data_IF_599020553694
#
_entry.id   IF_599020553694
#
_cell.length_a   1.000
_cell.length_b   1.000
_cell.length_c   1.000
_cell.angle_alpha   90.00
_cell.angle_beta   90.00
_cell.angle_gamma   90.00
#
_symmetry.space_group_name_H-M   'P 1'
#
loop_
_entity.id
_entity.type
_entity.pdbx_description
1 polymer ?
#
# COMPACT_ATOMS: atom_id res chain seq x y z
N UNK A 1 6.09 28.14 -0.91
CA UNK A 1 5.15 27.28 -1.20
C UNK A 1 5.80 26.52 -2.51
N UNK A 2 6.43 24.96 -2.20
CA UNK A 2 6.87 23.97 -3.31
C UNK A 2 5.37 23.82 -3.82
N UNK A 3 5.55 23.71 -4.66
CA UNK A 3 4.80 23.20 -5.80
C UNK A 3 4.98 22.18 -6.12
N UNK A 4 4.88 20.84 -4.75
CA UNK A 4 5.21 19.69 -4.86
C UNK A 4 3.67 18.76 -5.42
N UNK A 5 4.01 18.42 -6.71
CA UNK A 5 2.54 17.38 -7.01
C UNK A 5 2.81 16.27 -6.25
N UNK A 6 3.55 15.78 -6.25
CA UNK A 6 3.75 14.42 -5.49
C UNK A 6 4.84 14.31 -4.67
N UNK A 7 4.66 12.57 -3.43
CA UNK A 7 5.59 12.60 -2.30
C UNK A 7 5.28 10.84 -2.36
N UNK A 8 6.34 10.42 -2.13
CA UNK A 8 6.36 8.91 -1.50
C UNK A 8 6.63 8.88 -0.10
N UNK A 9 5.74 8.35 0.66
CA UNK A 9 5.93 7.81 2.21
C UNK A 9 5.40 6.38 2.43
N UNK A 10 6.25 6.03 3.70
CA UNK A 10 6.11 4.85 4.75
C UNK A 10 5.23 5.26 5.66
N UNK A 11 4.25 4.55 6.30
CA UNK A 11 3.71 4.64 7.65
C UNK A 11 3.74 3.51 8.39
N UNK A 12 3.73 3.63 9.84
CA UNK A 12 3.69 2.89 10.87
C UNK A 12 2.17 3.25 11.47
N UNK A 13 1.40 2.43 11.33
CA UNK A 13 -0.31 2.67 12.19
C UNK A 13 0.00 2.23 13.65
N UNK A 14 -0.45 3.05 14.31
CA UNK A 14 -0.69 1.87 15.98
C UNK A 14 -2.37 2.55 15.99
N UNK A 15 -2.84 1.68 16.09
CA UNK A 15 -4.07 1.40 16.52
C UNK A 15 -4.75 1.05 17.95
N UNK A 16 -6.13 1.39 18.40
CA UNK A 16 -6.54 1.08 19.94
C UNK A 16 -8.25 0.30 19.27
N UNK A 17 -8.93 -0.11 20.25
CA UNK A 17 -9.63 -1.12 19.98
C UNK A 17 -11.19 -0.95 19.45
N UNK A 18 -10.83 0.41 20.01
CA UNK A 18 -12.07 1.53 19.51
C UNK A 18 -12.29 2.33 18.05
N UNK A 19 -10.73 2.01 17.23
CA UNK A 19 -10.63 2.76 15.49
C UNK A 19 -10.67 1.53 14.95
N UNK A 20 -11.10 1.36 13.80
CA UNK A 20 -11.57 0.97 12.73
C UNK A 20 -10.95 -0.66 12.62
N UNK A 21 -9.54 -0.40 12.72
CA UNK A 21 -8.30 -1.68 12.85
C UNK A 21 -8.81 -2.29 14.22
N UNK A 22 -9.24 -2.10 14.91
CA UNK A 22 -9.94 -2.74 16.37
C UNK A 22 -8.71 -3.72 16.72
N UNK A 23 -7.46 -2.59 17.26
CA UNK A 23 -6.16 -3.35 17.93
C UNK A 23 -6.41 -3.93 19.11
N UNK A 24 -5.75 -4.61 19.92
CA UNK A 24 -6.43 -5.10 20.91
C UNK A 24 -6.03 -4.49 22.60
N UNK A 25 -5.45 -3.31 22.18
CA UNK A 25 -4.60 -2.17 22.85
C UNK A 25 -5.55 -1.11 23.01
N UNK A 26 -5.43 -0.23 24.40
CA UNK A 26 -6.34 0.88 24.64
C UNK A 26 -5.99 1.99 24.35
N UNK A 27 -6.72 2.98 23.68
CA UNK A 27 -5.61 4.08 23.50
C UNK A 27 -4.90 4.92 24.36
N UNK A 28 -4.67 4.79 25.59
CA UNK A 28 -4.00 5.52 26.36
C UNK A 28 -2.49 4.27 26.37
N UNK A 29 -2.59 3.11 25.72
CA UNK A 29 -1.41 1.90 25.22
C UNK A 29 -0.97 2.31 24.01
N UNK A 30 -1.95 2.61 22.97
CA UNK A 30 -1.11 3.34 22.04
C UNK A 30 -0.69 4.33 21.72
N UNK A 31 -1.13 5.49 22.44
CA UNK A 31 -0.74 6.75 22.45
C UNK A 31 1.12 6.76 23.14
N UNK A 32 1.32 5.93 24.03
CA UNK A 32 2.27 5.77 24.01
C UNK A 32 3.26 5.19 23.49
N UNK A 33 2.98 3.77 23.18
CA UNK A 33 3.56 3.14 21.67
C UNK A 33 3.26 3.81 20.92
N UNK A 34 2.97 4.84 20.20
CA UNK A 34 2.77 5.97 19.24
C UNK A 34 4.07 6.41 19.59
N UNK A 35 4.45 7.39 20.40
CA UNK A 35 5.33 7.90 21.12
C UNK A 35 6.92 7.34 20.82
N UNK A 36 6.77 6.37 21.53
CA UNK A 36 7.73 5.34 21.44
C UNK A 36 8.23 4.99 20.19
N UNK A 37 7.69 4.45 19.40
CA UNK A 37 7.74 3.88 17.43
C UNK A 37 8.30 5.45 16.85
N UNK A 38 7.77 6.41 17.08
CA UNK A 38 8.15 8.22 16.55
C UNK A 38 9.46 7.92 17.23
N UNK A 39 9.60 7.84 18.59
CA UNK A 39 11.59 8.25 18.90
C UNK A 39 12.18 6.97 18.21
N UNK A 40 12.25 6.17 18.05
CA UNK A 40 12.65 5.22 17.30
C UNK A 40 13.03 5.47 15.73
N UNK A 41 11.77 5.63 15.25
CA UNK A 41 11.64 5.90 13.59
C UNK A 41 12.64 7.24 12.96
N UNK A 42 12.78 7.97 14.10
CA UNK A 42 13.18 9.37 14.12
C UNK A 42 15.13 9.00 13.81
N UNK A 43 15.64 7.72 14.78
CA UNK A 43 16.93 7.39 14.95
C UNK A 43 17.40 6.28 14.28
N UNK A 44 16.20 5.43 13.20
CA UNK A 44 16.44 4.47 12.77
C UNK A 44 16.87 4.72 11.11
N UNK A 45 17.69 3.87 11.08
CA UNK A 45 18.05 3.80 9.23
C UNK A 45 17.36 2.88 9.03
N UNK A 46 16.53 1.43 9.47
CA UNK A 46 15.53 0.66 8.56
C UNK A 46 14.27 0.88 9.20
N UNK A 47 13.02 2.08 8.62
CA UNK A 47 12.08 2.26 8.85
C UNK A 47 10.85 1.16 8.29
N UNK A 48 11.40 0.30 7.23
CA UNK A 48 10.60 -0.41 7.31
C UNK A 48 10.83 -2.02 8.09
N UNK A 49 11.88 -2.58 8.96
CA UNK A 49 11.65 -3.51 9.66
C UNK A 49 10.98 -2.96 10.91
N UNK A 50 10.87 -1.30 11.09
CA UNK A 50 9.59 -0.77 12.56
C UNK A 50 7.95 -1.14 11.67
N UNK A 51 8.11 -0.72 10.17
CA UNK A 51 6.80 -1.20 9.61
C UNK A 51 6.14 -2.33 10.17
N UNK A 52 7.06 -3.43 9.72
CA UNK A 52 7.01 -4.91 10.21
C UNK A 52 6.55 -5.51 11.56
N UNK A 53 7.37 -4.50 12.52
CA UNK A 53 7.65 -5.01 14.11
C UNK A 53 5.95 -4.12 14.42
N UNK A 54 5.96 -2.95 14.05
CA UNK A 54 4.84 -2.46 14.87
C UNK A 54 3.44 -1.54 14.49
N UNK A 55 3.29 -1.99 12.95
CA UNK A 55 1.95 -1.21 12.12
C UNK A 55 0.81 -2.53 12.65
N UNK A 56 -0.33 -1.99 12.82
CA UNK A 56 -1.26 -2.84 12.74
C UNK A 56 -2.02 -2.71 11.84
N UNK A 57 -1.59 -2.18 10.11
CA UNK A 57 -1.98 -2.39 9.02
C UNK A 57 -2.07 -3.76 7.97
N UNK A 58 -3.26 -3.95 7.83
CA UNK A 58 -2.45 -5.34 7.22
C UNK A 58 -0.88 -5.58 6.57
N UNK A 59 0.02 -6.23 7.01
CA UNK A 59 1.27 -6.66 5.72
C UNK A 59 1.51 -7.85 5.67
N UNK A 60 1.71 -8.26 4.18
CA UNK A 60 2.06 -9.63 3.57
C UNK A 60 3.21 -9.56 3.96
N UNK A 61 3.51 -11.40 3.88
CA UNK A 61 4.69 -11.84 4.56
C UNK A 61 5.60 -11.96 3.51
N UNK A 62 5.38 -11.43 1.85
CA UNK A 62 6.06 -11.45 0.92
C UNK A 62 6.17 -9.67 0.49
N UNK A 63 5.29 -8.91 0.95
CA UNK A 63 5.65 -7.67 0.17
C UNK A 63 6.85 -7.00 0.50
N UNK A 64 7.53 -7.04 -0.54
CA UNK A 64 8.95 -5.76 0.08
C UNK A 64 8.68 -4.89 0.92
N UNK A 65 7.93 -3.79 0.43
CA UNK A 65 7.72 -2.34 1.06
C UNK A 65 6.36 -2.24 1.52
N UNK A 66 6.06 -2.67 2.81
CA UNK A 66 4.95 -2.66 3.73
C UNK A 66 4.29 -1.23 3.79
N UNK A 67 3.52 -0.24 3.71
CA UNK A 67 3.07 1.06 4.53
C UNK A 67 3.68 1.84 3.48
N UNK A 68 4.00 1.66 2.34
CA UNK A 68 4.36 2.79 1.12
C UNK A 68 3.12 3.42 0.58
N UNK A 69 3.21 4.68 0.06
CA UNK A 69 2.05 5.26 -0.27
C UNK A 69 2.67 6.52 -1.36
N UNK A 70 2.29 6.53 -2.25
CA UNK A 70 2.79 7.05 -3.29
C UNK A 70 1.55 8.27 -3.20
N UNK A 71 1.42 10.02 -2.61
CA UNK A 71 0.19 10.49 -2.69
C UNK A 71 0.52 11.46 -4.04
N UNK A 72 -0.38 12.11 -4.19
CA UNK A 72 -0.87 13.31 -5.43
C UNK A 72 -1.38 14.49 -4.66
N UNK A 73 -0.96 15.17 -4.64
CA UNK A 73 -1.42 17.14 -4.16
C UNK A 73 -2.71 17.32 -4.52
N UNK A 74 -2.97 18.12 -3.84
CA UNK A 74 -4.86 18.69 -4.31
C UNK A 74 -4.67 19.09 -5.84
N UNK A 75 -5.74 18.82 -5.90
CA UNK A 75 -6.19 18.92 -7.46
C UNK A 75 -5.62 18.24 -8.22
N UNK A 76 -5.01 17.35 -8.23
CA UNK A 76 -4.49 16.17 -9.40
C UNK A 76 -5.27 14.63 -9.27
N UNK A 77 -5.57 14.13 -10.06
CA UNK A 77 -6.14 12.85 -10.26
C UNK A 77 -5.54 12.16 -10.38
N UNK A 78 -5.69 10.91 -9.79
CA UNK A 78 -5.38 9.46 -9.87
C UNK A 78 -5.39 8.50 -10.65
N UNK A 79 -4.42 7.75 -11.12
CA UNK A 79 -4.80 6.41 -11.90
C UNK A 79 -6.05 5.92 -11.49
N UNK A 80 -6.77 5.48 -12.62
CA UNK A 80 -7.41 4.32 -12.40
C UNK A 80 -7.33 3.59 -12.55
N UNK A 81 -7.19 2.28 -11.01
CA UNK A 81 -6.73 1.50 -10.97
C UNK A 81 -7.88 0.06 -11.43
N UNK A 82 -8.96 0.32 -11.98
CA UNK A 82 -9.64 -0.39 -12.11
C UNK A 82 -9.91 -1.21 -13.87
N UNK A 83 -9.23 0.24 -14.40
CA UNK A 83 -8.98 -0.07 -15.56
C UNK A 83 -7.77 -1.10 -15.87
N UNK A 84 -6.69 -0.64 -15.29
CA UNK A 84 -5.71 -1.92 -14.90
C UNK A 84 -5.77 -2.62 -14.49
N UNK A 85 -7.05 -3.53 -13.70
CA UNK A 85 -7.53 -4.72 -13.11
C UNK A 85 -7.94 -5.25 -14.54
N UNK A 86 -9.12 -4.58 -15.01
CA UNK A 86 -10.04 -5.22 -16.36
C UNK A 86 -8.83 -5.36 -17.29
N UNK A 87 -7.76 -4.78 -17.56
CA UNK A 87 -6.48 -5.33 -18.35
C UNK A 87 -6.11 -6.81 -18.42
N UNK A 88 -5.57 -6.55 -17.34
CA UNK A 88 -5.12 -8.36 -16.74
C UNK A 88 -6.50 -9.50 -16.81
N UNK A 89 -7.42 -8.90 -16.58
CA UNK A 89 -8.38 -10.05 -16.32
C UNK A 89 -8.82 -10.73 -18.09
N UNK A 90 -8.62 -9.34 -18.99
CA UNK A 90 -8.94 -9.59 -20.14
C UNK A 90 -7.75 -10.49 -21.04
N UNK A 91 -6.70 -10.27 -20.27
CA UNK A 91 -5.50 -10.55 -20.70
C UNK A 91 -5.60 -11.97 -20.45
N UNK A 92 -5.81 -12.63 -18.97
CA UNK A 92 -6.09 -13.93 -18.86
C UNK A 92 -7.65 -14.78 -19.11
N UNK A 93 -8.74 -13.85 -19.72
CA UNK A 93 -9.50 -14.66 -20.55
C UNK A 93 -9.18 -14.95 -22.12
N UNK A 94 -8.31 -13.89 -22.80
CA UNK A 94 -7.86 -14.24 -23.87
C UNK A 94 -6.60 -15.68 -23.65
N UNK A 95 -5.73 -15.33 -23.21
CA UNK A 95 -5.16 -16.80 -22.64
C UNK A 95 -5.78 -18.01 -22.87
N UNK A 96 -6.68 -18.31 -22.23
CA UNK A 96 -7.48 -19.08 -21.77
C UNK A 96 -8.23 -19.67 -22.89
N UNK A 97 -8.86 -19.03 -24.39
CA UNK A 97 -8.88 -18.78 -25.21
C UNK A 97 -8.21 -19.46 -26.65
N UNK A 98 -6.86 -19.41 -26.12
CA UNK A 98 -5.38 -19.42 -26.83
C UNK A 98 -5.12 -21.12 -26.15
N UNK A 99 -5.26 -21.44 -24.95
CA UNK A 99 -4.80 -22.80 -24.34
C UNK A 99 -6.07 -23.74 -25.10
N UNK A 100 -7.35 -23.15 -24.77
CA UNK A 100 -8.50 -23.78 -25.49
C UNK A 100 -8.37 -24.78 -26.76
N UNK A 101 -8.20 -23.72 -27.49
CA UNK A 101 -8.40 -23.93 -28.79
C UNK A 101 -6.78 -24.61 -29.45
N UNK A 102 -5.70 -24.37 -29.16
CA UNK A 102 -4.65 -25.15 -28.68
C UNK A 102 -4.78 -26.99 -28.43
N UNK A 103 -5.43 -27.15 -27.31
CA UNK A 103 -6.13 -28.67 -26.98
C UNK A 103 -6.78 -29.05 -27.96
N UNK A 104 -7.87 -28.38 -28.62
CA UNK A 104 -8.67 -28.95 -29.62
C UNK A 104 -8.21 -29.22 -30.85
N UNK A 105 -7.12 -28.43 -31.05
CA UNK A 105 -6.13 -29.11 -32.73
C UNK A 105 -5.20 -30.02 -31.88
N UNK A 106 -5.12 -30.45 -30.32
CA UNK A 106 -4.35 -31.03 -30.11
C UNK A 106 -2.85 -31.34 -29.96
N UNK A 107 -2.38 -30.31 -29.80
CA UNK A 107 -1.32 -28.90 -29.93
C UNK A 107 -0.95 -29.65 -28.47
N UNK A 108 -1.40 -28.89 -27.28
CA UNK A 108 -1.13 -28.83 -26.21
C UNK A 108 -2.24 -30.42 -25.31
N UNK A 109 -1.69 -30.72 -24.15
CA UNK A 109 -2.33 -31.33 -23.15
C UNK A 109 -2.83 -30.52 -22.16
N UNK A 110 -3.98 -31.22 -21.62
CA UNK A 110 -4.94 -30.21 -20.48
C UNK A 110 -3.68 -29.79 -19.52
N UNK A 111 -2.65 -31.28 -19.52
CA UNK A 111 -2.22 -30.65 -18.03
C UNK A 111 -1.21 -29.69 -18.87
N UNK A 112 -0.33 -29.69 -19.83
CA UNK A 112 0.41 -28.54 -20.33
C UNK A 112 -0.32 -26.97 -20.19
N UNK A 113 -1.52 -27.20 -20.46
CA UNK A 113 -1.99 -25.64 -20.69
C UNK A 113 -2.42 -25.43 -19.62
N UNK A 114 -2.75 -26.43 -18.19
CA UNK A 114 -2.89 -25.79 -16.98
C UNK A 114 -1.88 -25.07 -16.15
N UNK A 115 -0.41 -25.94 -16.34
CA UNK A 115 1.06 -25.39 -15.71
C UNK A 115 1.08 -24.22 -17.07
N UNK A 116 1.20 -23.90 -18.00
CA UNK A 116 0.46 -22.36 -18.38
C UNK A 116 0.23 -21.78 -18.01
N UNK A 117 -1.20 -21.86 -18.05
CA UNK A 117 -2.31 -20.97 -17.52
C UNK A 117 -1.76 -20.48 -16.15
N UNK A 118 -1.42 -21.46 -15.43
CA UNK A 118 -0.61 -21.29 -13.89
C UNK A 118 0.70 -19.97 -13.51
N UNK A 119 1.33 -20.64 -15.08
CA UNK A 119 2.82 -19.68 -14.93
C UNK A 119 2.27 -18.28 -15.52
N UNK A 120 1.29 -18.16 -16.23
CA UNK A 120 0.92 -16.97 -16.84
C UNK A 120 -0.19 -16.02 -15.73
N UNK A 121 -1.01 -16.86 -14.81
CA UNK A 121 -1.89 -15.95 -13.98
C UNK A 121 -0.56 -15.47 -13.04
N UNK A 122 0.58 -16.42 -12.65
CA UNK A 122 2.02 -15.83 -11.35
C UNK A 122 2.22 -14.32 -12.41
N UNK A 123 2.65 -14.50 -13.29
CA UNK A 123 3.19 -13.18 -13.85
C UNK A 123 2.20 -12.29 -13.94
N UNK A 124 0.87 -12.57 -13.76
CA UNK A 124 -0.23 -11.20 -14.20
C UNK A 124 -0.59 -10.84 -12.77
N UNK A 125 -0.88 -11.70 -11.74
CA UNK A 125 -0.33 -11.28 -10.02
C UNK A 125 1.28 -10.47 -9.62
N UNK A 126 2.30 -10.56 -10.23
CA UNK A 126 3.44 -9.83 -10.11
C UNK A 126 3.32 -8.43 -10.61
N UNK A 127 2.42 -8.40 -11.84
CA UNK A 127 1.99 -7.23 -12.50
C UNK A 127 1.15 -6.28 -11.60
N UNK A 128 0.50 -7.04 -11.39
CA UNK A 128 -0.66 -6.54 -10.49
C UNK A 128 0.15 -5.99 -9.19
N UNK A 129 1.04 -6.51 -8.26
CA UNK A 129 1.76 -6.17 -6.90
C UNK A 129 2.59 -5.13 -7.42
N UNK A 130 3.05 -4.78 -8.76
CA UNK A 130 4.38 -3.96 -8.94
C UNK A 130 3.09 -3.04 -9.64
N UNK A 131 2.02 -3.00 -10.06
CA UNK A 131 1.76 -1.85 -10.48
C UNK A 131 0.87 -0.89 -9.09
N UNK A 132 0.22 -2.05 -7.85
CA UNK A 132 -0.09 -1.74 -6.54
C UNK A 132 1.33 -1.03 -5.88
N UNK A 133 2.29 -1.65 -6.17
CA UNK A 133 3.27 -0.47 -5.38
C UNK A 133 3.50 0.95 -5.92
N UNK A 134 3.00 1.30 -7.31
CA UNK A 134 3.34 2.48 -7.86
C UNK A 134 2.41 3.62 -7.84
N UNK A 135 0.88 2.86 -7.36
CA UNK A 135 0.03 3.51 -7.57
C UNK A 135 0.04 4.85 -6.94
N UNK A 136 -0.38 5.99 -7.43
CA UNK A 136 -0.66 7.48 -7.40
C UNK A 136 -2.19 7.78 -6.62
N UNK A 137 -1.96 8.00 -4.85
CA UNK A 137 -3.56 7.98 -4.65
C UNK A 137 -3.78 10.04 -4.53
N UNK A 138 -4.34 10.18 -5.01
CA UNK A 138 -4.85 11.72 -4.80
C UNK A 138 -5.34 11.94 -3.28
N UNK A 139 -4.34 12.96 -2.86
CA UNK A 139 -4.45 12.93 -0.84
C UNK A 139 -5.88 13.25 -0.16
N UNK A 140 -6.83 13.92 -1.57
CA UNK A 140 -8.12 14.22 -1.04
C UNK A 140 -9.02 12.79 -1.19
N UNK A 141 -8.82 11.69 -1.52
CA UNK A 141 -9.10 10.24 -1.45
C UNK A 141 -8.52 9.40 -0.02
N UNK A 142 -7.84 10.00 0.60
CA UNK A 142 -6.99 9.62 1.83
C UNK A 142 -7.52 10.81 3.00
N UNK A 143 -7.13 10.29 4.56
CA UNK A 143 -7.62 10.90 5.55
C UNK A 143 -6.50 11.91 5.70
N UNK A 144 -7.21 12.63 6.13
CA UNK A 144 -7.09 14.35 5.37
C UNK A 144 -5.35 14.57 6.52
N UNK A 145 -4.94 14.14 7.88
CA UNK A 145 -3.78 14.38 8.52
C UNK A 145 -2.59 13.48 8.02
N UNK A 146 -3.11 12.85 7.27
CA UNK A 146 -2.05 11.51 6.33
C UNK A 146 -1.39 12.12 5.56
N UNK A 147 -2.11 13.20 4.56
CA UNK A 147 -1.77 14.02 3.68
C UNK A 147 -1.33 14.88 4.27
N UNK A 148 -1.47 15.68 5.29
CA UNK A 148 -0.95 16.96 5.64
C UNK A 148 0.66 16.89 6.30
N UNK A 149 0.53 16.21 7.16
CA UNK A 149 1.89 15.48 7.85
C UNK A 149 3.10 15.17 6.29
N UNK A 150 2.81 14.15 5.80
CA UNK A 150 3.07 13.66 3.95
C UNK A 150 3.83 14.78 3.12
N UNK A 151 2.88 15.97 3.37
CA UNK A 151 3.68 17.00 2.38
C UNK A 151 4.32 18.21 3.16
N UNK A 152 3.78 18.04 4.12
CA UNK A 152 5.15 19.48 5.16
C UNK A 152 6.07 18.57 5.28
N UNK A 153 6.85 17.34 5.40
CA UNK A 153 7.67 16.86 5.64
C UNK A 153 8.94 17.04 4.52
N UNK A 154 10.46 16.69 5.29
CA UNK A 154 11.62 17.20 3.76
C UNK A 154 11.80 15.27 3.69
N UNK A 155 12.46 15.35 2.76
CA UNK A 155 12.93 14.06 2.61
C UNK A 155 13.60 13.22 4.01
N UNK A 156 13.56 11.83 4.62
CA UNK A 156 13.67 11.22 5.11
C UNK A 156 13.29 12.05 6.45
N UNK A 157 12.47 12.83 6.42
CA UNK A 157 11.79 13.79 8.01
C UNK A 157 10.75 12.71 8.48
N UNK A 158 10.53 12.24 9.21
CA UNK A 158 9.58 11.65 10.13
C UNK A 158 9.04 12.76 11.05
N UNK A 159 7.24 12.35 10.71
CA UNK A 159 6.48 13.04 11.51
C UNK A 159 5.52 12.23 11.65
N UNK A 160 4.43 12.83 12.60
CA UNK A 160 3.24 11.80 13.16
C UNK A 160 2.36 12.74 12.86
N UNK A 161 0.91 11.85 12.32
CA UNK A 161 -0.47 12.44 12.01
C UNK A 161 -1.42 11.95 13.75
N UNK A 162 -1.28 12.86 14.31
CA UNK A 162 -2.16 12.22 15.93
C UNK A 162 -3.40 12.08 15.11
N UNK A 163 -3.86 10.47 16.35
CA UNK A 163 -5.61 10.24 16.26
C UNK A 163 -6.23 11.42 16.50
N UNK A 164 -7.48 11.37 15.52
CA UNK A 164 -8.31 12.50 15.80
C UNK A 164 -9.58 11.74 15.41
N UNK A 165 -10.77 11.59 15.74
CA UNK A 165 -12.32 10.90 15.06
C UNK A 165 -12.53 11.67 13.68
N UNK A 166 -12.24 12.92 13.94
CA UNK A 166 -12.28 13.29 11.89
C UNK A 166 -11.29 13.29 11.09
N UNK A 167 -10.20 12.99 11.26
CA UNK A 167 -9.18 13.68 10.28
C UNK A 167 -8.24 12.38 10.88
N UNK A 168 -7.90 11.46 11.55
CA UNK A 168 -7.46 10.18 11.44
C UNK A 168 -7.87 9.04 12.42
N UNK A 169 -8.81 8.90 11.67
CA UNK A 169 -9.48 7.91 12.74
C UNK A 169 -9.13 6.33 13.05
N UNK A 170 -8.24 6.17 12.32
CA UNK A 170 -6.99 4.74 12.43
C UNK A 170 -6.37 4.54 13.38
N UNK A 171 -6.01 5.68 13.87
CA UNK A 171 -5.09 5.65 15.13
C UNK A 171 -4.04 6.59 14.88
N UNK A 172 -2.40 6.81 15.14
CA UNK A 172 -1.68 7.57 15.19
C UNK A 172 -0.83 7.07 13.68
N UNK A 173 -0.60 7.86 12.55
CA UNK A 173 0.76 7.15 11.85
C UNK A 173 1.89 7.86 11.83
N UNK A 174 2.68 7.06 12.25
CA UNK A 174 4.16 7.67 12.07
C UNK A 174 4.79 7.46 10.74
N UNK A 175 5.02 8.49 9.81
CA UNK A 175 4.58 8.95 8.74
C UNK A 175 6.45 9.21 8.46
N UNK A 176 7.07 9.06 7.53
CA UNK A 176 8.51 8.78 7.10
C UNK A 176 8.50 9.14 5.52
N UNK A 177 8.78 10.54 4.76
CA UNK A 177 9.28 11.12 3.71
C UNK A 177 9.89 10.23 3.14
N UNK A 178 9.92 9.53 1.85
CA UNK A 178 10.89 8.71 1.01
C UNK A 178 11.16 9.46 -0.03
N UNK A 179 10.40 10.22 -0.58
CA UNK A 179 10.80 10.96 -1.93
C UNK A 179 10.05 12.22 -2.26
#
# INVERSE_FOLDING_TARGET
>A
MSNLDRIRIQHILVSFDTTPVQAKRSKETAQILATEVLGRAKNEDDFTALVREFSDDPIREDEPAPGVYNLLNNGIDGENFQEFVDSLNAEAEAKHKDLDSQIKEGELSEDEANKTMQEFVDGLRDRGDAKQATIEHPRAAMVPAFGDVGFSLEINEVGVAEYHEDNSPFGWHIIKRLA
#
